data_IF_775252000940
#
_entry.id   IF_775252000940
#
_cell.length_a   1.000
_cell.length_b   1.000
_cell.length_c   1.000
_cell.angle_alpha   90.00
_cell.angle_beta   90.00
_cell.angle_gamma   90.00
#
_symmetry.space_group_name_H-M   'P 1'
#
loop_
_entity.id
_entity.type
_entity.pdbx_description
1 polymer ?
#
# COMPACT_ATOMS: atom_id res chain seq x y z
N UNK A 1 -11.48 2.77 16.89
CA UNK A 1 -12.90 2.33 16.36
C UNK A 1 -12.42 1.33 15.44
N UNK A 2 -12.70 -0.05 14.97
CA UNK A 2 -12.57 -0.46 13.43
C UNK A 2 -14.02 -0.48 12.65
N UNK A 3 -13.73 0.44 12.25
CA UNK A 3 -14.74 1.16 11.39
C UNK A 3 -14.47 0.03 9.92
N UNK A 4 -15.83 -0.98 9.94
CA UNK A 4 -16.01 -1.78 8.89
C UNK A 4 -15.90 -1.38 7.85
N UNK A 5 -15.23 -2.07 6.63
CA UNK A 5 -15.07 -1.58 5.49
C UNK A 5 -16.09 -1.10 4.79
N UNK A 6 -16.34 -0.31 3.47
CA UNK A 6 -17.23 0.02 2.97
C UNK A 6 -17.97 -1.51 2.49
N UNK A 7 -19.23 -1.65 1.79
CA UNK A 7 -19.61 -2.70 1.45
C UNK A 7 -19.22 -3.16 0.26
N UNK A 8 -18.96 -2.77 -0.51
CA UNK A 8 -18.59 -2.38 -2.12
C UNK A 8 -16.71 -3.13 -2.17
N UNK A 9 -16.27 -2.60 -0.68
CA UNK A 9 -14.77 -3.06 -0.34
C UNK A 9 -14.95 -4.63 -0.19
N UNK A 10 -15.65 -4.47 0.78
CA UNK A 10 -15.89 -6.12 1.22
C UNK A 10 -16.15 -7.53 0.23
N UNK A 11 -16.88 -6.62 -0.59
CA UNK A 11 -17.29 -7.41 -2.01
C UNK A 11 -15.86 -7.59 -2.99
N UNK A 12 -15.83 -6.49 -2.96
CA UNK A 12 -14.14 -6.66 -3.96
C UNK A 12 -12.81 -7.65 -4.22
N UNK A 13 -12.85 -7.91 -2.10
CA UNK A 13 -12.28 -8.69 -1.55
C UNK A 13 -12.48 -10.26 -2.03
N UNK A 14 -13.93 -10.11 -1.75
CA UNK A 14 -14.42 -11.25 -1.66
C UNK A 14 -14.26 -12.19 -3.08
N UNK A 15 -14.72 -11.21 -4.02
CA UNK A 15 -14.39 -11.61 -5.63
C UNK A 15 -13.59 -12.33 -5.72
N UNK A 16 -12.19 -11.20 -5.33
CA UNK A 16 -10.79 -11.33 -4.90
C UNK A 16 -9.93 -12.23 -5.01
N UNK A 17 -10.30 -13.33 -3.78
CA UNK A 17 -10.18 -14.16 -2.95
C UNK A 17 -11.43 -15.43 -3.49
N UNK A 18 -10.81 -16.11 -4.84
CA UNK A 18 -11.20 -16.76 -5.75
C UNK A 18 -11.06 -16.47 -7.16
N UNK A 19 -10.89 -15.28 -7.51
CA UNK A 19 -10.83 -14.73 -9.12
C UNK A 19 -9.65 -13.59 -9.03
N UNK A 20 -9.56 -13.79 -10.70
CA UNK A 20 -8.41 -13.08 -10.50
C UNK A 20 -8.86 -11.74 -11.39
N UNK A 21 -7.65 -10.91 -11.29
CA UNK A 21 -8.05 -9.51 -11.86
C UNK A 21 -8.57 -9.66 -13.28
N UNK A 22 -7.75 -10.68 -14.00
CA UNK A 22 -8.08 -10.38 -15.83
C UNK A 22 -9.53 -11.03 -15.96
N UNK A 23 -9.79 -11.71 -14.70
CA UNK A 23 -11.77 -12.04 -14.73
C UNK A 23 -12.42 -11.50 -14.21
N UNK A 24 -12.12 -10.42 -13.55
CA UNK A 24 -12.67 -8.95 -12.84
C UNK A 24 -13.13 -7.94 -14.04
N UNK A 25 -12.17 -7.71 -14.79
CA UNK A 25 -11.96 -6.47 -16.02
C UNK A 25 -12.91 -7.53 -17.03
N UNK A 26 -13.04 -8.89 -16.94
CA UNK A 26 -14.18 -9.43 -18.01
C UNK A 26 -15.79 -9.57 -17.60
N UNK A 27 -15.60 -9.36 -16.76
CA UNK A 27 -16.77 -10.17 -16.02
C UNK A 27 -17.93 -8.82 -15.97
N UNK A 28 -18.75 -8.71 -16.88
CA UNK A 28 -19.79 -8.23 -17.14
C UNK A 28 -21.02 -7.65 -16.28
N UNK A 29 -21.06 -8.32 -15.22
CA UNK A 29 -21.75 -9.08 -13.78
C UNK A 29 -21.61 -7.89 -12.70
N UNK A 30 -20.56 -7.54 -12.69
CA UNK A 30 -19.78 -6.48 -11.70
C UNK A 30 -20.57 -4.94 -11.90
N UNK A 31 -20.59 -5.11 -10.35
CA UNK A 31 -21.45 -2.99 -10.77
C UNK A 31 -20.26 -2.37 -11.00
N UNK A 32 -20.65 -1.08 -11.42
CA UNK A 32 -19.48 -0.37 -11.22
C UNK A 32 -18.71 -0.20 -10.27
N UNK A 33 -19.16 -0.06 -8.85
CA UNK A 33 -18.67 0.08 -7.72
C UNK A 33 -17.74 -1.02 -7.18
N UNK A 34 -17.47 -2.23 -7.19
CA UNK A 34 -17.38 -3.02 -7.51
C UNK A 34 -15.73 -3.03 -7.74
N UNK A 35 -15.68 -3.48 -9.67
CA UNK A 35 -15.35 -2.95 -9.68
C UNK A 35 -14.12 -1.74 -9.84
N UNK A 36 -14.53 -0.64 -9.63
CA UNK A 36 -13.71 0.41 -8.72
C UNK A 36 -12.58 -0.17 -8.06
N UNK A 37 -13.86 -0.78 -6.79
CA UNK A 37 -12.68 -0.74 -5.67
C UNK A 37 -12.22 -1.72 -5.83
N UNK A 38 -12.08 -2.92 -6.61
CA UNK A 38 -10.94 -3.93 -7.40
C UNK A 38 -10.01 -3.61 -7.98
N UNK A 39 -10.14 -1.86 -9.00
CA UNK A 39 -8.92 -1.66 -9.17
C UNK A 39 -8.62 -0.74 -8.63
N UNK A 40 -9.02 -0.23 -7.90
CA UNK A 40 -8.32 0.59 -6.35
C UNK A 40 -7.52 -0.34 -5.47
N UNK A 41 -8.02 -1.28 -4.97
CA UNK A 41 -6.92 -2.32 -4.33
C UNK A 41 -5.73 -3.14 -5.19
N UNK A 42 -6.08 -3.42 -6.53
CA UNK A 42 -5.12 -3.65 -7.27
C UNK A 42 -4.20 -2.56 -7.71
N UNK A 43 -4.20 -1.05 -7.79
CA UNK A 43 -3.63 -0.68 -7.79
C UNK A 43 -2.86 0.05 -7.00
N UNK A 44 -3.09 0.02 -5.42
CA UNK A 44 -2.47 0.04 -4.19
C UNK A 44 -1.14 -1.12 -3.87
N UNK A 45 -1.73 -2.38 -4.42
CA UNK A 45 -0.85 -3.36 -4.56
C UNK A 45 0.47 -3.54 -5.64
N UNK A 46 -0.19 -3.22 -6.91
CA UNK A 46 0.91 -2.51 -7.84
C UNK A 46 1.75 -1.75 -7.44
N UNK A 47 1.38 -0.23 -6.83
CA UNK A 47 2.38 0.89 -6.47
C UNK A 47 3.16 0.27 -4.99
N UNK A 48 2.58 -0.72 -4.49
CA UNK A 48 3.66 -1.44 -3.10
C UNK A 48 4.64 -1.91 -3.76
N UNK A 49 4.28 -3.29 -4.89
CA UNK A 49 5.65 -4.32 -5.36
C UNK A 49 6.18 -3.31 -6.14
N UNK A 50 6.30 -1.97 -6.64
CA UNK A 50 7.01 -1.11 -7.18
C UNK A 50 8.09 -0.72 -6.23
N UNK A 51 7.50 -0.39 -4.99
CA UNK A 51 8.34 0.67 -4.13
C UNK A 51 8.94 -0.79 -3.80
N UNK A 52 8.76 -1.76 -3.44
CA UNK A 52 9.59 -2.57 -2.91
C UNK A 52 11.28 -3.21 -4.09
N UNK A 53 10.53 -2.45 -4.86
CA UNK A 53 11.33 -3.09 -6.00
C UNK A 53 12.52 -1.54 -6.16
N UNK A 54 12.53 -1.20 -5.00
CA UNK A 54 13.00 0.64 -4.82
C UNK A 54 12.89 1.58 -5.76
N UNK A 55 11.68 1.58 -6.36
CA UNK A 55 11.00 2.95 -6.85
C UNK A 55 10.35 3.59 -5.91
N UNK A 56 10.65 5.24 -5.14
CA UNK A 56 9.78 5.70 -5.00
C UNK A 56 8.38 5.90 -5.54
N UNK A 57 7.60 6.21 -4.65
CA UNK A 57 6.05 6.29 -4.58
C UNK A 57 5.90 7.96 -5.75
N UNK A 58 6.68 8.66 -5.08
CA UNK A 58 6.96 10.25 -5.79
C UNK A 58 7.66 9.92 -7.36
N UNK A 59 8.53 9.74 -7.06
CA UNK A 59 9.35 9.17 -8.60
C UNK A 59 8.42 8.67 -9.49
N UNK A 60 7.58 7.83 -9.38
CA UNK A 60 6.75 6.77 -10.16
C UNK A 60 5.62 7.32 -10.42
N UNK A 61 5.06 8.31 -9.60
CA UNK A 61 3.99 9.31 -10.15
C UNK A 61 4.37 10.32 -10.73
N UNK A 62 5.46 10.86 -10.79
CA UNK A 62 6.56 12.07 -11.66
C UNK A 62 6.26 11.40 -12.88
N UNK A 63 6.63 10.39 -13.22
CA UNK A 63 7.10 9.10 -14.05
C UNK A 63 5.39 9.13 -14.94
N UNK A 64 4.84 8.52 -14.14
CA UNK A 64 3.16 8.47 -15.30
C UNK A 64 2.60 10.12 -15.45
N UNK A 65 2.82 11.48 -14.49
CA UNK A 65 2.97 12.16 -15.24
C UNK A 65 3.56 12.97 -16.46
N UNK A 66 5.04 12.25 -16.74
CA UNK A 66 5.66 13.10 -17.64
C UNK A 66 5.03 12.38 -18.87
N UNK A 67 4.84 10.86 -18.58
CA UNK A 67 4.93 10.33 -19.68
C UNK A 67 3.19 10.09 -20.11
N UNK A 68 2.61 10.64 -19.77
CA UNK A 68 1.20 11.53 -20.07
C UNK A 68 0.88 11.90 -20.65
N UNK A 69 1.82 13.15 -20.08
CA UNK A 69 1.80 14.55 -20.98
C UNK A 69 3.11 14.24 -22.29
N UNK A 70 4.13 13.30 -22.21
CA UNK A 70 4.67 13.53 -24.08
C UNK A 70 3.59 12.45 -24.88
N UNK A 71 2.80 11.88 -23.88
CA UNK A 71 2.04 10.73 -25.09
C UNK A 71 0.69 11.04 -25.25
N UNK A 72 0.29 12.94 -24.88
CA UNK A 72 -0.92 13.08 -25.33
C UNK A 72 -1.54 13.39 -26.57
N UNK A 73 -2.59 12.46 -26.87
CA UNK A 73 -3.46 12.53 -28.29
C UNK A 73 -2.61 11.43 -28.85
N UNK A 74 -1.43 10.84 -28.10
CA UNK A 74 -1.10 9.59 -28.85
C UNK A 74 -2.11 8.08 -28.22
N UNK A 75 -2.20 7.05 -29.30
CA UNK A 75 -2.31 5.58 -28.84
C UNK A 75 -1.16 5.13 -27.93
N UNK A 76 -1.38 4.60 -27.08
CA UNK A 76 -0.38 4.04 -26.10
C UNK A 76 -0.84 2.48 -25.66
N UNK A 77 0.49 1.46 -25.95
CA UNK A 77 0.34 0.42 -25.35
C UNK A 77 0.73 0.27 -24.29
N UNK A 78 0.93 -1.21 -23.54
CA UNK A 78 1.32 -1.52 -22.36
C UNK A 78 2.78 -1.52 -22.73
N UNK A 79 3.47 -1.87 -23.88
CA UNK A 79 4.88 -2.62 -24.18
C UNK A 79 5.39 -1.09 -24.23
N UNK A 80 5.13 0.09 -24.77
CA UNK A 80 5.28 1.61 -24.92
C UNK A 80 5.82 1.85 -23.32
N UNK A 81 4.32 1.60 -22.67
CA UNK A 81 4.76 2.51 -21.30
C UNK A 81 5.81 1.49 -20.19
N UNK A 82 5.59 -0.03 -20.42
CA UNK A 82 7.04 -0.56 -19.77
C UNK A 82 8.33 -0.28 -20.51
N UNK A 83 8.55 -0.05 -21.27
CA UNK A 83 9.96 0.30 -21.97
C UNK A 83 10.24 1.38 -21.36
N UNK A 84 9.35 2.33 -21.82
CA UNK A 84 9.38 4.01 -20.70
C UNK A 84 9.87 3.81 -18.92
N UNK A 85 9.37 2.93 -18.43
CA UNK A 85 9.13 2.75 -17.45
C UNK A 85 10.23 1.76 -17.19
N UNK A 86 11.09 1.20 -17.90
CA UNK A 86 12.25 0.47 -17.92
C UNK A 86 13.60 1.35 -18.23
N UNK A 87 13.26 2.29 -18.61
CA UNK A 87 14.87 3.48 -18.80
C UNK A 87 14.86 4.16 -17.78
N UNK A 88 13.59 4.64 -17.19
CA UNK A 88 13.57 5.58 -16.14
C UNK A 88 14.23 4.78 -14.47
N UNK A 89 14.27 3.24 -14.26
CA UNK A 89 14.21 2.67 -13.35
C UNK A 89 14.61 1.55 -13.49
N UNK A 90 15.42 1.13 -14.78
CA UNK A 90 16.54 -0.24 -14.60
C UNK A 90 15.75 -1.10 -14.48
N UNK A 91 14.13 -1.56 -14.17
CA UNK A 91 13.42 -2.81 -14.52
C UNK A 91 12.32 -2.47 -15.44
N UNK A 92 11.67 -3.67 -15.62
CA UNK A 92 10.46 -4.04 -16.43
C UNK A 92 9.41 -4.45 -15.83
N UNK A 93 7.91 -3.78 -15.71
CA UNK A 93 6.97 -4.10 -15.51
C UNK A 93 6.03 -5.37 -15.51
N UNK A 94 6.79 -5.78 -17.03
CA UNK A 94 6.21 -6.99 -17.53
C UNK A 94 7.03 -8.28 -16.51
N UNK A 95 7.89 -8.34 -15.94
CA UNK A 95 8.09 -8.84 -14.47
C UNK A 95 7.25 -9.03 -13.54
N UNK A 96 6.48 -8.42 -13.15
CA UNK A 96 5.58 -8.52 -12.20
C UNK A 96 3.77 -9.01 -12.69
N UNK A 97 3.66 -9.00 -13.95
CA UNK A 97 2.69 -8.54 -14.58
C UNK A 97 1.64 -9.46 -14.33
N UNK A 98 2.45 -11.05 -14.84
CA UNK A 98 1.42 -12.10 -15.41
C UNK A 98 0.89 -12.39 -13.70
N UNK A 99 1.70 -12.60 -13.20
CA UNK A 99 1.57 -12.98 -11.38
C UNK A 99 0.57 -12.10 -11.21
N UNK A 100 0.13 -10.51 -10.79
CA UNK A 100 -0.34 -9.91 -11.39
C UNK A 100 -1.92 -9.68 -11.35
N UNK A 101 -1.97 -10.35 -12.83
CA UNK A 101 -3.50 -10.33 -13.33
C UNK A 101 -3.64 -11.84 -13.10
N UNK A 102 -3.05 -12.64 -13.31
CA UNK A 102 -3.39 -14.44 -12.94
C UNK A 102 -3.83 -14.47 -11.38
N UNK A 103 -3.52 -13.98 -10.59
CA UNK A 103 -3.74 -14.32 -9.45
C UNK A 103 -5.05 -14.19 -8.90
N UNK A 104 -5.44 -15.53 -8.29
CA UNK A 104 -6.46 -15.87 -7.99
C UNK A 104 -6.53 -15.86 -6.51
N UNK A 105 -5.66 -15.68 -5.56
CA UNK A 105 -5.51 -15.46 -3.89
C UNK A 105 -4.59 -14.35 -3.23
N UNK A 106 -5.47 -13.98 -2.44
CA UNK A 106 -5.04 -12.46 -1.87
C UNK A 106 -3.72 -13.32 -0.26
N UNK A 107 -2.75 -12.69 -0.43
CA UNK A 107 -2.02 -12.90 0.58
C UNK A 107 -2.67 -12.57 1.91
N UNK A 108 -2.78 -13.54 2.96
CA UNK A 108 -3.41 -13.29 4.29
C UNK A 108 -2.53 -13.08 5.58
N UNK A 109 -2.37 -11.78 6.38
CA UNK A 109 -1.31 -11.40 7.09
C UNK A 109 -2.13 -11.24 8.23
N UNK A 110 -1.70 -12.10 9.16
CA UNK A 110 -1.77 -12.14 10.56
C UNK A 110 -0.30 -10.86 11.64
N UNK A 111 -1.04 -10.36 12.44
CA UNK A 111 0.17 -9.40 13.16
C UNK A 111 -0.06 -9.62 14.38
N UNK A 112 0.84 -10.23 15.20
CA UNK A 112 0.44 -10.63 16.46
C UNK A 112 1.90 -10.13 17.33
N UNK A 113 1.52 -10.00 18.40
CA UNK A 113 2.51 -9.80 19.67
C UNK A 113 3.50 -8.26 19.64
N UNK A 114 2.03 -7.56 19.51
CA UNK A 114 2.60 -5.95 18.70
C UNK A 114 2.75 -5.44 20.21
N UNK A 115 3.68 -4.55 20.27
CA UNK A 115 4.52 -3.99 21.71
C UNK A 115 5.53 -2.75 21.33
N UNK A 116 4.75 -1.70 21.92
CA UNK A 116 5.36 -0.63 21.95
C UNK A 116 6.42 -0.22 23.17
N UNK A 117 7.75 -0.12 23.36
CA UNK A 117 8.51 0.20 24.31
C UNK A 117 9.28 1.74 23.85
N UNK A 118 8.94 2.74 24.81
CA UNK A 118 10.12 3.38 25.16
C UNK A 118 11.64 3.32 25.22
N UNK A 119 12.49 4.12 24.44
CA UNK A 119 14.20 3.50 24.82
C UNK A 119 14.28 4.88 25.32
N UNK A 120 14.41 4.66 26.86
CA UNK A 120 14.79 5.87 27.43
C UNK A 120 16.78 5.65 26.95
N UNK A 121 17.41 6.87 27.03
CA UNK A 121 17.95 7.30 27.28
C UNK A 121 18.80 7.43 28.39
N UNK A 122 20.05 7.30 28.91
CA UNK A 122 20.28 7.39 30.27
C UNK A 122 20.41 8.69 31.45
N UNK A 123 20.42 10.08 29.98
CA UNK A 123 20.43 10.69 30.70
C UNK A 123 18.91 11.66 30.62
N UNK A 124 17.91 10.99 30.07
CA UNK A 124 16.51 11.17 29.66
C UNK A 124 15.46 10.90 31.10
N UNK A 125 16.32 10.43 32.40
CA UNK A 125 15.02 10.13 32.94
C UNK A 125 13.79 10.99 33.66
N UNK A 126 14.21 12.07 33.37
CA UNK A 126 13.23 13.53 33.85
C UNK A 126 12.64 13.98 32.45
N UNK A 127 12.98 13.52 31.76
CA UNK A 127 12.31 15.05 30.66
C UNK A 127 10.95 14.14 30.64
N UNK A 128 9.98 14.60 29.81
CA UNK A 128 8.76 15.00 29.28
C UNK A 128 8.82 13.85 28.13
N UNK A 129 7.91 12.51 28.66
CA UNK A 129 7.69 11.03 27.61
C UNK A 129 7.04 11.92 26.48
N UNK A 130 6.72 13.17 25.84
CA UNK A 130 6.41 13.70 24.80
C UNK A 130 7.41 14.64 24.05
N UNK A 131 8.40 14.54 24.23
CA UNK A 131 9.47 15.89 23.80
C UNK A 131 9.81 15.17 22.42
N UNK A 132 10.23 15.88 21.59
CA UNK A 132 10.50 15.43 19.61
C UNK A 132 11.77 14.56 19.78
N UNK A 133 12.10 14.27 21.09
CA UNK A 133 13.80 13.37 20.66
C UNK A 133 13.65 12.06 21.12
N UNK A 134 11.85 12.13 21.78
CA UNK A 134 12.03 10.42 22.68
C UNK A 134 11.53 9.26 21.21
N UNK A 135 12.71 8.55 21.44
CA UNK A 135 12.70 7.00 20.85
C UNK A 135 11.42 5.92 20.92
N UNK A 136 11.17 5.47 19.98
CA UNK A 136 9.98 4.30 20.14
C UNK A 136 10.57 2.96 19.29
N UNK A 137 10.68 1.42 19.93
CA UNK A 137 11.01 0.68 19.58
C UNK A 137 9.31 0.44 19.40
N UNK A 138 9.78 -0.62 18.54
CA UNK A 138 7.98 -1.09 17.63
C UNK A 138 8.52 -2.32 17.33
N UNK A 139 8.00 -3.96 17.92
CA UNK A 139 7.90 -4.95 17.61
C UNK A 139 6.95 -5.61 17.27
N UNK A 140 6.74 -6.33 16.73
CA UNK A 140 5.46 -7.42 16.19
C UNK A 140 6.00 -8.56 15.40
N UNK A 141 4.98 -9.68 14.96
CA UNK A 141 5.12 -10.78 14.31
C UNK A 141 4.72 -10.62 13.11
N UNK A 142 4.76 -10.93 12.08
CA UNK A 142 3.96 -11.28 11.14
C UNK A 142 4.07 -12.57 10.96
N UNK A 143 2.93 -12.91 9.89
CA UNK A 143 2.61 -14.68 9.86
C UNK A 143 1.64 -14.61 8.35
N UNK A 144 2.36 -14.99 7.37
CA UNK A 144 1.59 -14.99 6.11
C UNK A 144 1.16 -16.19 6.08
N UNK A 145 -0.52 -16.43 6.26
CA UNK A 145 -1.38 -17.26 6.29
C UNK A 145 -2.04 -18.13 5.05
N UNK A 146 -0.93 -17.43 3.91
CA UNK A 146 -1.56 -18.41 2.48
C UNK A 146 0.48 -18.23 2.09
N UNK A 147 -0.12 -19.15 0.78
CA UNK A 147 0.78 -19.68 -0.04
C UNK A 147 1.35 -18.53 -0.94
N UNK A 148 0.49 -16.98 -0.78
CA UNK A 148 0.83 -16.06 -1.70
C UNK A 148 1.85 -15.22 -1.02
N UNK A 149 2.74 -14.15 -2.25
CA UNK A 149 3.72 -12.98 -1.82
C UNK A 149 2.58 -12.26 -1.77
N UNK A 150 3.19 -11.21 -0.20
CA UNK A 150 2.64 -9.79 -0.58
C UNK A 150 3.21 -9.15 0.03
N UNK A 151 3.07 -7.69 0.00
CA UNK A 151 3.52 -6.31 1.19
C UNK A 151 2.28 -6.23 2.30
N UNK A 152 3.26 -5.81 3.18
CA UNK A 152 2.33 -5.10 4.61
C UNK A 152 3.50 -3.53 4.42
N UNK A 153 2.35 -2.37 4.16
CA UNK A 153 3.14 -1.13 4.68
C UNK A 153 2.28 -1.24 5.88
N UNK A 154 3.27 -0.07 6.33
CA UNK A 154 3.22 0.43 7.64
C UNK A 154 3.02 1.47 8.00
N UNK A 155 1.98 2.70 8.34
CA UNK A 155 2.10 3.78 8.62
C UNK A 155 1.96 4.13 10.34
N UNK A 156 3.07 4.81 10.48
CA UNK A 156 3.40 5.41 11.71
C UNK A 156 3.18 6.65 11.90
N UNK A 157 2.09 6.76 12.57
CA UNK A 157 1.54 8.33 12.99
C UNK A 157 2.20 9.05 14.36
N UNK A 158 2.42 9.97 14.30
CA UNK A 158 2.54 10.75 15.52
C UNK A 158 1.58 11.54 16.06
N UNK A 159 0.96 11.56 16.63
CA UNK A 159 -0.62 12.40 17.24
C UNK A 159 0.37 13.51 18.45
N UNK A 160 0.84 14.54 17.74
CA UNK A 160 1.23 15.30 18.33
C UNK A 160 0.16 16.81 19.40
N UNK A 161 -0.52 15.94 20.45
CA UNK A 161 -1.21 16.81 21.42
C UNK A 161 -0.61 17.80 21.60
N UNK A 162 -0.89 19.12 21.10
CA UNK A 162 -0.66 20.40 22.17
C UNK A 162 -1.41 19.99 23.23
N UNK A 163 -1.00 20.28 24.74
CA UNK A 163 -1.33 20.47 25.46
C UNK A 163 -2.49 21.39 25.04
N UNK A 164 -3.39 21.82 25.54
CA UNK A 164 -4.60 23.39 25.50
C UNK A 164 -4.14 23.68 27.09
N UNK A 165 -3.84 25.09 26.56
CA UNK A 165 -3.85 25.88 27.52
C UNK A 165 -4.82 25.94 29.04
N UNK A 166 -4.37 25.14 29.94
CA UNK A 166 -5.07 25.73 30.91
C UNK A 166 -6.81 24.89 31.25
N UNK A 167 -7.00 24.00 31.76
CA UNK A 167 -8.39 23.50 32.22
C UNK A 167 -7.80 23.54 33.92
N UNK A 168 -7.83 24.85 34.71
CA UNK A 168 -7.66 25.00 36.32
C UNK A 168 -8.93 24.60 36.59
N UNK A 169 -9.46 23.47 37.12
CA UNK A 169 -10.56 23.51 38.30
C UNK A 169 -10.49 24.40 39.17
#
# INVERSE_FOLDING_TARGET
>A
PNVAPPDSQQKALDYLNGKSYQAALSDKTLSFEIINQINELKANDLLSQIILKGTSATDFHLFVQDFMKNNRFRQVNFQTFDHAFSENFGWHLSEIFPKYFDRQELPAFQVKNFRIKRILSPTEEEEDPWTPHTKFRIEFDVLNQSDVDGVITMHLGTAIYKAGPDRRV
#
